data_IF_983227927041
#
_entry.id   IF_983227927041
#
_cell.length_a   1.000
_cell.length_b   1.000
_cell.length_c   1.000
_cell.angle_alpha   90.00
_cell.angle_beta   90.00
_cell.angle_gamma   90.00
#
_symmetry.space_group_name_H-M   'P 1'
#
loop_
_entity.id
_entity.type
_entity.pdbx_description
1 polymer ?
#
# COMPACT_ATOMS: atom_id res chain seq x y z
N UNK A 1 -1.11 12.91 -9.64
CA UNK A 1 -2.07 13.16 -10.44
C UNK A 1 -3.14 12.33 -10.91
N UNK A 2 -2.06 11.92 -11.87
CA UNK A 2 -2.36 10.26 -13.11
C UNK A 2 -3.28 9.60 -12.28
N UNK A 3 -2.52 8.93 -11.31
CA UNK A 3 -3.40 7.95 -11.18
C UNK A 3 -5.14 8.04 -10.00
N UNK A 4 -5.33 9.37 -9.62
CA UNK A 4 -6.70 9.72 -9.76
C UNK A 4 -7.40 9.82 -10.68
N UNK A 5 -7.32 10.45 -12.04
CA UNK A 5 -7.48 10.50 -13.31
C UNK A 5 -8.10 9.20 -13.72
N UNK A 6 -7.29 8.54 -13.57
CA UNK A 6 -6.79 6.94 -14.23
C UNK A 6 -8.31 5.84 -13.52
N UNK A 7 -8.54 6.40 -12.36
CA UNK A 7 -9.75 5.33 -11.70
C UNK A 7 -10.30 6.32 -10.79
N UNK A 8 -11.18 7.35 -11.83
CA UNK A 8 -12.35 8.03 -11.93
C UNK A 8 -13.66 7.37 -11.87
N UNK A 9 -13.66 6.44 -13.35
CA UNK A 9 -14.24 4.73 -13.38
C UNK A 9 -14.30 3.75 -13.04
N UNK A 10 -13.20 3.79 -11.92
CA UNK A 10 -13.42 2.22 -11.35
C UNK A 10 -14.46 2.11 -10.34
N UNK A 11 -15.25 0.82 -10.59
CA UNK A 11 -16.51 0.92 -9.67
C UNK A 11 -15.53 0.72 -7.71
N UNK A 12 -16.52 1.12 -6.41
CA UNK A 12 -16.34 0.58 -5.35
C UNK A 12 -15.71 -1.07 -5.46
N UNK A 13 -17.09 -2.17 -6.18
CA UNK A 13 -16.26 -3.61 -5.99
C UNK A 13 -14.72 -3.48 -6.87
N UNK A 14 -15.01 -3.16 -8.16
CA UNK A 14 -14.16 -3.23 -8.86
C UNK A 14 -12.41 -2.45 -7.91
N UNK A 15 -12.85 -1.37 -7.40
CA UNK A 15 -11.96 -1.30 -6.34
C UNK A 15 -11.22 -2.09 -5.37
N UNK A 16 -12.37 -2.39 -4.74
CA UNK A 16 -11.87 -3.48 -3.65
C UNK A 16 -11.24 -4.57 -3.95
N UNK A 17 -11.67 -5.29 -5.27
CA UNK A 17 -11.23 -6.31 -6.13
C UNK A 17 -9.54 -6.05 -6.26
N UNK A 18 -9.18 -4.84 -6.68
CA UNK A 18 -7.95 -4.74 -7.03
C UNK A 18 -7.33 -4.44 -5.57
N UNK A 19 -7.67 -4.13 -5.01
CA UNK A 19 -7.15 -4.00 -3.42
C UNK A 19 -6.54 -5.24 -2.70
N UNK A 20 -7.93 -5.77 -2.57
CA UNK A 20 -7.25 -7.38 -2.03
C UNK A 20 -6.48 -8.37 -3.00
N UNK A 21 -6.40 -8.42 -4.10
CA UNK A 21 -5.42 -8.79 -5.30
C UNK A 21 -3.90 -8.21 -4.95
N UNK A 22 -3.84 -7.19 -4.54
CA UNK A 22 -2.41 -6.02 -4.52
C UNK A 22 -2.29 -6.52 -2.95
N UNK A 23 -3.21 -6.90 -2.32
CA UNK A 23 -2.67 -7.43 -1.10
C UNK A 23 -2.27 -8.42 -1.15
N UNK A 24 -2.50 -9.71 -0.78
CA UNK A 24 -1.90 -10.59 -1.35
C UNK A 24 -0.78 -10.72 -2.69
N UNK A 25 -0.57 -10.50 -3.82
CA UNK A 25 0.56 -10.15 -4.19
C UNK A 25 1.74 -9.72 -3.55
N UNK A 26 1.52 -8.58 -3.06
CA UNK A 26 2.68 -7.91 -1.75
C UNK A 26 2.93 -8.88 -0.78
N UNK A 27 1.90 -9.73 -0.26
CA UNK A 27 2.24 -10.90 0.92
C UNK A 27 3.19 -11.74 0.52
N UNK A 28 2.48 -12.36 -0.74
CA UNK A 28 3.02 -13.59 -1.67
C UNK A 28 4.65 -13.18 -1.68
N UNK A 29 4.59 -11.91 -2.44
CA UNK A 29 6.23 -11.49 -2.71
C UNK A 29 6.94 -11.13 -1.46
N UNK A 30 6.46 -10.95 -0.12
CA UNK A 30 7.28 -10.87 0.83
C UNK A 30 7.86 -11.83 1.33
N UNK A 31 7.09 -13.20 1.43
CA UNK A 31 7.38 -14.14 1.82
C UNK A 31 8.33 -15.17 0.72
N UNK A 32 8.63 -14.38 -0.37
CA UNK A 32 9.55 -15.39 -0.89
C UNK A 32 10.91 -14.51 -0.59
N UNK A 33 11.33 -13.48 0.43
CA UNK A 33 12.74 -13.38 0.61
C UNK A 33 13.06 -13.65 2.30
N UNK A 34 14.53 -14.22 2.22
CA UNK A 34 14.73 -13.92 3.54
C UNK A 34 15.13 -12.67 4.43
N UNK A 35 15.12 -13.01 5.66
CA UNK A 35 15.17 -12.20 6.80
C UNK A 35 16.51 -11.58 6.77
N UNK A 36 17.45 -11.80 6.00
CA UNK A 36 18.56 -11.21 5.36
C UNK A 36 18.50 -9.53 4.58
N UNK A 37 17.57 -10.77 3.49
CA UNK A 37 16.79 -9.57 2.32
C UNK A 37 16.43 -8.53 2.91
N UNK A 38 15.27 -8.99 3.65
CA UNK A 38 14.46 -8.07 3.84
C UNK A 38 15.02 -7.05 4.83
N UNK A 39 15.89 -7.00 5.84
CA UNK A 39 16.64 -6.47 6.88
C UNK A 39 17.70 -5.93 7.09
N UNK A 40 18.69 -6.37 6.17
CA UNK A 40 19.65 -6.08 6.10
C UNK A 40 19.89 -4.56 5.17
N UNK A 41 20.81 -3.98 5.53
CA UNK A 41 21.31 -2.74 4.40
C UNK A 41 22.16 -3.03 3.25
N UNK A 42 21.91 -2.27 2.37
CA UNK A 42 22.21 -2.41 1.30
C UNK A 42 22.12 -3.88 0.45
N UNK A 43 21.48 -4.62 0.94
CA UNK A 43 21.13 -5.92 0.03
C UNK A 43 20.29 -6.12 -1.30
N UNK A 44 19.95 -4.63 -1.23
CA UNK A 44 19.43 -3.81 -2.41
C UNK A 44 19.62 -2.46 -2.77
N UNK A 45 20.55 -2.44 -3.77
CA UNK A 45 21.03 -1.04 -3.81
C UNK A 45 19.87 0.04 -4.54
N UNK A 46 18.90 -0.44 -4.59
CA UNK A 46 17.75 0.64 -5.50
C UNK A 46 17.00 1.38 -3.96
N UNK A 47 17.16 0.53 -2.71
CA UNK A 47 16.44 0.57 -1.70
C UNK A 47 17.25 1.81 -0.73
N UNK A 48 18.01 2.79 -1.50
CA UNK A 48 18.61 4.20 -0.64
C UNK A 48 19.29 3.68 0.40
N UNK A 49 19.63 2.82 1.22
CA UNK A 49 20.53 3.04 2.30
C UNK A 49 19.13 2.86 3.16
N UNK A 50 17.77 2.51 3.07
CA UNK A 50 17.26 1.58 3.95
C UNK A 50 17.19 0.26 3.76
N UNK A 51 16.14 -0.20 4.35
CA UNK A 51 16.09 -1.89 4.00
C UNK A 51 14.75 -2.16 3.34
N UNK A 52 14.82 -3.37 2.71
CA UNK A 52 13.46 -3.47 1.45
C UNK A 52 12.48 -4.12 2.44
N UNK A 53 12.10 -4.53 3.66
CA UNK A 53 11.34 -4.69 4.58
C UNK A 53 10.70 -2.88 4.57
N UNK A 54 11.22 -2.11 4.78
CA UNK A 54 10.78 -0.67 4.63
C UNK A 54 9.62 -0.36 4.02
N UNK A 55 9.31 -0.90 2.69
CA UNK A 55 8.61 -0.51 1.58
C UNK A 55 7.76 -1.10 1.87
N UNK A 56 7.76 -2.79 2.28
CA UNK A 56 6.46 -3.40 2.21
C UNK A 56 5.95 -2.81 3.27
N UNK A 57 6.39 -2.37 4.30
CA UNK A 57 5.91 -1.76 5.60
C UNK A 57 5.19 -0.34 5.17
N UNK A 58 6.20 0.28 4.64
CA UNK A 58 5.23 1.46 3.94
C UNK A 58 3.94 1.33 2.82
N UNK A 59 4.29 0.09 1.87
CA UNK A 59 3.11 0.49 0.73
C UNK A 59 2.05 -0.62 1.10
N UNK A 60 2.03 -0.82 2.31
CA UNK A 60 1.20 -1.98 3.05
C UNK A 60 0.54 -1.20 4.39
N UNK A 61 0.69 -2.20 5.21
CA UNK A 61 0.28 -1.43 6.88
C UNK A 61 0.32 0.03 6.47
N UNK A 62 1.38 0.78 6.92
CA UNK A 62 1.11 2.02 7.09
C UNK A 62 0.57 2.83 6.25
N UNK A 63 0.17 2.50 4.72
CA UNK A 63 -0.70 2.86 4.21
C UNK A 63 -2.09 2.88 4.04
N UNK A 64 -2.34 1.67 4.60
CA UNK A 64 -3.58 1.30 5.19
C UNK A 64 -4.24 1.85 6.04
N UNK A 65 -3.38 2.40 6.85
CA UNK A 65 -3.60 3.15 8.70
C UNK A 65 -3.60 4.34 7.94
N UNK A 66 -3.64 5.04 7.13
CA UNK A 66 -3.34 6.29 6.50
C UNK A 66 -4.63 6.44 5.45
N UNK A 67 -5.06 5.44 4.75
CA UNK A 67 -6.05 5.41 3.95
C UNK A 67 -7.27 5.69 4.54
N UNK A 68 -7.52 4.58 6.06
CA UNK A 68 -8.64 4.32 6.76
C UNK A 68 -8.90 5.87 7.25
N UNK A 69 -7.89 6.67 7.56
CA UNK A 69 -8.19 7.69 8.63
C UNK A 69 -8.59 8.81 7.60
N UNK A 70 -8.41 8.45 6.15
CA UNK A 70 -8.62 9.53 5.44
C UNK A 70 -10.31 9.13 4.89
N UNK A 71 -10.45 8.33 4.97
CA UNK A 71 -12.05 7.63 4.66
C UNK A 71 -12.65 7.52 6.03
N UNK A 72 -12.13 7.71 7.04
CA UNK A 72 -13.15 8.29 8.20
C UNK A 72 -13.87 9.46 8.05
N UNK A 73 -12.49 10.31 8.10
CA UNK A 73 -12.26 11.87 7.73
C UNK A 73 -13.59 12.27 6.65
N UNK A 74 -13.32 11.76 5.22
CA UNK A 74 -14.03 12.26 4.38
C UNK A 74 -16.02 11.86 4.85
N UNK A 75 -16.36 10.33 4.99
CA UNK A 75 -17.05 9.96 5.45
C UNK A 75 -17.72 10.82 6.72
N UNK A 76 -17.22 11.47 7.61
CA UNK A 76 -17.79 12.53 8.90
C UNK A 76 -18.29 14.03 7.70
N UNK A 77 -17.34 14.49 7.07
CA UNK A 77 -17.36 15.31 5.94
C UNK A 77 -18.70 15.34 5.40
N UNK A 78 -19.02 13.78 4.70
CA UNK A 78 -20.18 14.00 4.24
C UNK A 78 -21.54 13.77 4.97
N UNK A 79 -21.38 13.43 6.11
CA UNK A 79 -22.57 13.35 7.39
C UNK A 79 -22.97 14.71 7.81
N UNK A 80 -21.99 15.38 8.16
CA UNK A 80 -22.42 17.21 8.47
C UNK A 80 -22.64 17.69 7.43
N UNK A 81 -23.32 17.08 6.15
CA UNK A 81 -24.00 18.39 5.22
C UNK A 81 -25.72 17.65 5.33
#
# INVERSE_FOLDING_TARGET
MEFWKKHQKTSLEEATKILHKSHKDILELAETFTNEELFSKDAYKWVGGSTLGSYFVGDASSYYDWAMKKLKAHQKNCKSK
#
